data_IF_221199128592
#
_entry.id   IF_221199128592
#
_cell.length_a   1.000
_cell.length_b   1.000
_cell.length_c   1.000
_cell.angle_alpha   90.00
_cell.angle_beta   90.00
_cell.angle_gamma   90.00
#
_symmetry.space_group_name_H-M   'P 1'
#
loop_
_entity.id
_entity.type
_entity.pdbx_description
1 polymer ?
#
# COMPACT_ATOMS: atom_id res chain seq x y z
N UNK A 1 -5.85 -24.53 23.54
CA UNK A 1 -4.08 -23.71 23.62
C UNK A 1 -4.23 -22.47 22.75
N UNK A 2 -4.62 -21.75 21.94
CA UNK A 2 -4.58 -20.98 21.32
C UNK A 2 -4.58 -19.53 22.18
N UNK A 3 -5.68 -19.66 22.44
CA UNK A 3 -6.62 -18.79 23.42
C UNK A 3 -5.64 -18.26 24.71
N UNK A 4 -5.05 -18.83 25.13
CA UNK A 4 -3.70 -18.61 26.55
C UNK A 4 -2.78 -17.58 25.82
N UNK A 5 -2.44 -18.33 24.36
CA UNK A 5 -1.70 -17.20 23.41
C UNK A 5 -1.54 -16.20 23.05
N UNK A 6 -3.06 -16.53 22.71
CA UNK A 6 -3.68 -14.31 22.35
C UNK A 6 -3.69 -13.85 23.53
N UNK A 7 -3.99 -14.34 25.13
CA UNK A 7 -4.88 -13.76 26.34
C UNK A 7 -3.30 -13.02 26.34
N UNK A 8 -2.15 -13.94 26.42
CA UNK A 8 -0.66 -13.57 27.20
C UNK A 8 0.09 -12.63 26.09
N UNK A 9 -0.13 -12.70 24.87
CA UNK A 9 0.27 -11.72 23.71
C UNK A 9 -0.53 -10.37 23.88
N UNK A 10 -2.30 -10.17 24.09
CA UNK A 10 -2.68 -8.91 24.80
C UNK A 10 -1.95 -7.98 25.74
N UNK A 11 -2.26 -9.34 27.03
CA UNK A 11 -1.24 -8.48 28.47
C UNK A 11 0.01 -8.18 28.28
N UNK A 12 0.59 -9.04 27.32
CA UNK A 12 1.97 -8.54 26.68
C UNK A 12 1.90 -6.63 26.81
N UNK A 13 1.04 -6.53 25.70
CA UNK A 13 1.04 -5.13 24.84
C UNK A 13 0.67 -4.34 26.15
N UNK A 14 -0.18 -4.47 27.54
CA UNK A 14 -0.25 -3.15 28.24
C UNK A 14 0.79 -3.12 28.83
N UNK A 15 1.88 -3.12 29.07
CA UNK A 15 3.30 -2.59 29.56
C UNK A 15 3.54 -2.05 29.11
N UNK A 16 4.24 -2.28 27.65
CA UNK A 16 4.65 -1.73 26.38
C UNK A 16 3.91 -0.66 26.09
N UNK A 17 2.57 -0.43 26.34
CA UNK A 17 1.85 1.13 26.13
C UNK A 17 2.51 1.87 26.89
N UNK A 18 2.04 1.37 28.72
CA UNK A 18 1.75 2.01 29.45
C UNK A 18 3.67 3.01 29.60
N UNK A 19 4.89 2.61 29.36
CA UNK A 19 6.02 2.65 29.26
C UNK A 19 6.44 3.90 27.51
N UNK A 20 5.92 3.33 26.73
CA UNK A 20 5.96 4.66 25.45
C UNK A 20 4.82 5.71 25.77
N UNK A 21 3.45 6.00 26.45
CA UNK A 21 3.00 6.66 26.74
C UNK A 21 3.85 7.38 27.88
N UNK A 22 4.28 7.57 28.71
CA UNK A 22 5.46 8.64 29.40
C UNK A 22 6.60 8.81 28.59
N UNK A 23 6.68 8.56 27.83
CA UNK A 23 8.25 8.74 27.17
C UNK A 23 8.32 9.64 25.15
N UNK A 24 8.84 10.33 25.09
CA UNK A 24 8.68 11.11 24.07
C UNK A 24 8.35 10.58 22.74
N UNK A 25 8.69 9.21 22.65
CA UNK A 25 8.24 8.70 21.19
C UNK A 25 6.71 8.32 21.70
N UNK A 26 5.47 8.12 22.59
CA UNK A 26 4.48 7.81 22.80
C UNK A 26 3.98 9.26 22.42
N UNK A 27 4.43 10.42 23.14
CA UNK A 27 3.89 11.17 22.44
C UNK A 27 3.72 11.79 20.93
N UNK A 28 5.05 11.42 20.14
CA UNK A 28 4.65 11.67 18.61
C UNK A 28 4.03 10.80 17.91
N UNK A 29 3.64 9.59 18.21
CA UNK A 29 2.93 8.15 17.89
C UNK A 29 1.42 8.95 18.38
N UNK A 30 1.20 9.31 19.50
CA UNK A 30 0.05 9.81 19.78
C UNK A 30 -0.51 11.20 18.47
N UNK A 31 0.50 11.86 18.43
CA UNK A 31 -0.15 13.00 17.79
C UNK A 31 -0.28 12.35 16.12
N UNK A 32 0.54 11.46 15.41
CA UNK A 32 0.18 10.63 14.12
C UNK A 32 -1.24 9.75 13.93
N UNK A 33 -1.27 8.84 15.58
CA UNK A 33 -2.22 7.81 15.89
C UNK A 33 -3.77 8.50 15.84
N UNK A 34 -3.53 9.26 16.90
CA UNK A 34 -4.93 10.70 16.91
C UNK A 34 -5.56 10.78 15.00
N UNK A 35 -4.61 10.48 14.35
CA UNK A 35 -5.18 10.63 12.74
C UNK A 35 -5.11 9.08 12.12
N UNK A 36 -4.79 8.21 13.13
CA UNK A 36 -5.27 6.32 12.31
C UNK A 36 -5.64 5.81 13.51
N UNK A 37 -7.00 5.63 13.52
CA UNK A 37 -7.33 4.05 14.72
C UNK A 37 -6.74 4.39 15.99
N UNK A 38 -7.74 5.01 16.73
CA UNK A 38 -8.20 4.71 18.38
C UNK A 38 -8.29 3.56 18.71
N UNK A 39 -7.81 2.98 19.06
CA UNK A 39 -8.05 0.85 19.83
C UNK A 39 -9.03 2.02 21.36
N UNK A 40 -10.36 1.52 21.36
CA UNK A 40 -11.22 1.98 21.55
C UNK A 40 -10.83 2.49 23.46
N UNK A 41 -10.69 3.70 23.95
CA UNK A 41 -10.52 4.09 25.11
C UNK A 41 -9.60 5.64 25.55
N UNK A 42 -10.71 6.82 25.15
CA UNK A 42 -10.23 8.00 26.05
C UNK A 42 -10.44 9.21 24.90
N UNK A 43 -11.13 9.84 25.32
CA UNK A 43 -11.53 11.01 25.02
C UNK A 43 -10.53 11.98 24.18
N UNK A 44 -10.86 12.30 22.97
CA UNK A 44 -10.57 13.14 22.05
C UNK A 44 -10.59 13.87 20.19
N UNK A 45 -12.03 14.42 20.49
CA UNK A 45 -12.40 15.09 19.32
C UNK A 45 -11.61 14.68 17.46
N UNK A 46 -12.74 14.41 16.91
CA UNK A 46 -12.74 15.21 15.40
C UNK A 46 -11.91 15.20 14.72
N UNK A 47 -10.64 14.51 14.32
CA UNK A 47 -9.71 14.98 13.52
C UNK A 47 -9.09 14.14 12.59
N UNK A 48 -9.12 12.56 12.75
CA UNK A 48 -8.93 11.13 12.16
C UNK A 48 -9.39 10.90 10.74
N UNK A 49 -10.81 11.17 10.86
CA UNK A 49 -11.62 10.90 9.59
C UNK A 49 -11.03 11.46 8.31
N UNK A 50 -10.74 12.81 8.47
CA UNK A 50 -10.32 13.28 7.21
C UNK A 50 -8.99 13.14 6.31
N UNK A 51 -7.88 12.88 7.71
CA UNK A 51 -6.69 12.56 6.91
C UNK A 51 -6.80 10.75 6.28
N UNK A 52 -7.92 9.74 7.17
CA UNK A 52 -7.83 8.90 6.03
C UNK A 52 -8.73 8.61 4.96
N UNK A 53 -9.70 9.84 4.53
CA UNK A 53 -10.57 9.95 3.72
C UNK A 53 -9.61 10.54 2.35
N UNK A 54 -8.63 11.40 2.95
CA UNK A 54 -7.39 11.70 1.58
C UNK A 54 -6.15 10.51 1.70
N UNK A 55 -6.41 9.74 2.42
CA UNK A 55 -5.65 8.81 2.22
C UNK A 55 -6.23 7.73 1.21
N UNK A 56 -7.44 7.03 1.07
CA UNK A 56 -8.61 6.67 0.62
C UNK A 56 -8.32 7.02 -0.92
N UNK A 57 -8.87 8.58 -1.43
CA UNK A 57 -8.91 9.39 -2.47
C UNK A 57 -7.37 9.47 -3.12
N UNK A 58 -6.18 9.45 -2.42
CA UNK A 58 -4.89 9.06 -2.92
C UNK A 58 -4.53 7.71 -3.05
N UNK A 59 -5.25 6.69 -2.86
CA UNK A 59 -5.09 5.32 -2.83
C UNK A 59 -5.84 5.02 -4.44
N UNK A 60 -6.90 5.68 -4.30
CA UNK A 60 -8.09 5.74 -5.52
C UNK A 60 -6.99 6.09 -6.61
N UNK A 61 -6.60 7.00 -6.61
CA UNK A 61 -6.27 7.69 -7.48
C UNK A 61 -4.66 7.33 -8.35
N UNK A 62 -3.99 6.53 -7.30
CA UNK A 62 -3.21 5.43 -7.24
C UNK A 62 -3.25 4.27 -8.16
N UNK A 63 -4.45 3.66 -7.97
CA UNK A 63 -5.09 2.43 -8.55
C UNK A 63 -5.18 2.30 -10.18
N UNK A 64 -6.06 3.82 -10.04
CA UNK A 64 -6.68 4.61 -11.64
C UNK A 64 -5.32 4.70 -12.72
N UNK A 65 -3.93 5.39 -11.75
CA UNK A 65 -2.88 5.58 -12.41
C UNK A 65 -1.77 3.83 -12.85
N UNK A 66 -1.76 2.71 -11.94
CA UNK A 66 -1.51 1.74 -12.15
C UNK A 66 -2.49 0.62 -13.10
N UNK A 67 -3.74 0.99 -13.18
CA UNK A 67 -4.14 0.25 -14.47
C UNK A 67 -4.07 0.73 -15.80
N UNK A 68 -3.68 2.59 -15.96
CA UNK A 68 -3.44 2.81 -16.99
C UNK A 68 -2.17 2.80 -17.62
N UNK A 69 -1.10 2.56 -16.34
CA UNK A 69 0.10 2.41 -16.54
C UNK A 69 0.35 0.74 -17.17
N UNK A 70 -0.56 -0.18 -16.53
CA UNK A 70 -0.44 -1.54 -17.36
C UNK A 70 -0.91 -1.68 -18.42
N UNK A 71 -2.18 -1.18 -19.12
CA UNK A 71 -2.72 -0.83 -20.20
C UNK A 71 -1.66 -0.14 -21.11
N UNK A 72 -1.21 0.67 -20.97
CA UNK A 72 0.43 0.92 -21.06
C UNK A 72 1.40 0.26 -22.15
N UNK A 73 2.16 -0.45 -20.59
CA UNK A 73 2.43 -1.45 -21.10
C UNK A 73 2.18 -2.45 -22.10
N UNK A 74 1.24 -2.64 -21.85
CA UNK A 74 0.16 -3.95 -23.03
C UNK A 74 0.35 -3.21 -24.19
N UNK A 75 0.21 -2.33 -24.46
CA UNK A 75 0.59 -1.15 -26.07
C UNK A 75 1.72 -1.33 -26.20
N UNK A 76 2.60 -0.71 -24.77
CA UNK A 76 4.38 -1.27 -25.68
C UNK A 76 5.09 -2.29 -26.19
N UNK A 77 4.35 -3.21 -25.34
CA UNK A 77 4.35 -4.52 -25.69
C UNK A 77 4.47 -5.59 -27.09
N UNK A 78 2.96 -4.81 -27.68
CA UNK A 78 2.14 -5.13 -28.89
C UNK A 78 3.17 -4.42 -30.11
N UNK A 79 3.79 -3.29 -29.80
CA UNK A 79 4.72 -2.52 -30.62
C UNK A 79 6.05 -3.17 -30.85
N UNK A 80 6.50 -3.39 -29.78
CA UNK A 80 7.52 -4.11 -29.63
C UNK A 80 7.56 -5.43 -30.29
N UNK A 81 6.21 -6.42 -30.08
CA UNK A 81 6.43 -7.54 -30.81
C UNK A 81 5.99 -7.35 -32.59
N UNK A 82 5.54 -6.13 -33.12
CA UNK A 82 5.05 -5.79 -34.07
C UNK A 82 6.51 -5.14 -34.67
N UNK A 83 7.44 -4.78 -34.31
CA UNK A 83 9.31 -4.07 -34.79
C UNK A 83 9.72 -5.73 -34.89
N UNK A 84 8.98 -6.37 -33.59
CA UNK A 84 10.07 -7.83 -34.28
C UNK A 84 9.69 -8.84 -34.96
N UNK A 85 8.48 -8.51 -35.56
CA UNK A 85 7.90 -9.47 -36.54
C UNK A 85 8.36 -8.45 -37.91
N UNK A 86 8.35 -7.32 -37.88
CA UNK A 86 8.73 -6.72 -39.22
C UNK A 86 10.10 -6.87 -39.50
N UNK A 87 11.06 -6.96 -38.29
CA UNK A 87 12.47 -7.29 -38.26
C UNK A 87 13.21 -8.88 -38.79
N UNK A 88 11.69 -9.97 -38.54
CA UNK A 88 11.81 -11.25 -38.74
C UNK A 88 11.55 -11.81 -39.74
N UNK A 89 10.58 -11.03 -40.65
CA UNK A 89 10.48 -10.86 -41.98
C UNK A 89 11.37 -10.81 -42.87
N UNK A 90 12.10 -9.64 -42.95
CA UNK A 90 13.15 -9.81 -44.13
C UNK A 90 14.27 -10.46 -44.20
N UNK A 91 14.60 -11.35 -43.20
CA UNK A 91 15.34 -11.73 -42.88
C UNK A 91 15.11 -13.93 -43.29
N UNK A 92 13.46 -14.06 -43.44
CA UNK A 92 12.97 -15.32 -44.14
C UNK A 92 12.74 -15.23 -45.34
N UNK A 93 12.50 -14.39 -45.84
CA UNK A 93 12.34 -14.78 -48.00
C UNK A 93 13.80 -14.66 -48.09
N UNK A 94 14.35 -15.54 -48.55
CA UNK A 94 14.97 -16.45 -49.12
C UNK A 94 16.01 -15.22 -50.35
N UNK A 95 17.54 -16.14 -50.66
CA UNK A 95 17.19 -16.66 -51.78
C UNK A 95 17.95 -17.83 -52.61
N UNK A 96 16.89 -18.83 -52.76
CA UNK A 96 16.95 -20.62 -52.80
C UNK A 96 16.15 -21.08 -53.43
N UNK A 97 15.22 -20.37 -54.09
CA UNK A 97 15.11 -20.93 -55.94
C UNK A 97 14.71 -20.32 -56.69
#
# INVERSE_FOLDING_TARGET
MWILVVVLLVALMIPITAILVDSPLGRSFARRLEGGDGVEGGAGGTGGGAAVRRLERRVEVLETDLEDLNRSIAGMREELQFVQRLLEDPRKKKPGS
#
